data_IF_807399361837
#
_entry.id   IF_807399361837
#
_cell.length_a   1.000
_cell.length_b   1.000
_cell.length_c   1.000
_cell.angle_alpha   90.00
_cell.angle_beta   90.00
_cell.angle_gamma   90.00
#
_symmetry.space_group_name_H-M   'P 1'
#
loop_
_entity.id
_entity.type
_entity.pdbx_description
1 polymer ?
#
# COMPACT_ATOMS: atom_id res chain seq x y z
N UNK A 1 13.37 -31.19 -38.38
CA UNK A 1 12.83 -30.90 -37.78
C UNK A 1 13.36 -30.39 -36.18
N UNK A 2 12.68 -29.07 -35.97
CA UNK A 2 13.32 -28.18 -34.79
C UNK A 2 11.90 -28.59 -33.57
N UNK A 3 12.44 -29.13 -32.95
CA UNK A 3 10.97 -29.70 -31.66
C UNK A 3 11.49 -28.34 -31.03
N UNK A 4 10.03 -27.55 -30.68
CA UNK A 4 9.73 -26.29 -30.04
C UNK A 4 9.72 -26.92 -28.54
N UNK A 5 10.43 -26.29 -27.67
CA UNK A 5 10.38 -26.55 -26.24
C UNK A 5 9.67 -24.98 -25.64
N UNK A 6 8.25 -25.47 -25.86
CA UNK A 6 7.38 -24.40 -25.20
C UNK A 6 7.32 -24.78 -23.98
N UNK A 7 8.76 -23.81 -23.25
CA UNK A 7 8.45 -23.63 -21.32
C UNK A 7 7.19 -23.00 -21.29
N UNK A 8 6.38 -23.62 -20.65
CA UNK A 8 5.00 -23.71 -19.89
C UNK A 8 5.30 -22.83 -18.73
N UNK A 9 5.46 -21.87 -18.62
CA UNK A 9 5.76 -20.83 -17.18
C UNK A 9 4.24 -20.57 -16.68
N UNK A 10 4.35 -20.78 -15.48
CA UNK A 10 3.35 -20.66 -15.05
C UNK A 10 3.31 -19.20 -14.00
N UNK A 11 2.03 -18.32 -14.92
CA UNK A 11 2.17 -16.72 -14.36
C UNK A 11 2.06 -16.50 -13.27
N UNK A 12 2.48 -15.85 -12.74
CA UNK A 12 3.22 -14.94 -11.26
C UNK A 12 1.97 -15.09 -10.63
N UNK A 13 0.94 -14.47 -10.94
CA UNK A 13 -0.12 -13.99 -10.32
C UNK A 13 -0.96 -15.44 -10.31
N UNK A 14 -0.91 -16.27 -11.19
CA UNK A 14 -1.71 -17.42 -10.74
C UNK A 14 -1.22 -18.45 -9.80
N UNK A 15 0.04 -18.37 -9.02
CA UNK A 15 0.97 -19.31 -8.33
C UNK A 15 0.10 -18.58 -6.62
N UNK A 16 -0.43 -17.84 -5.87
CA UNK A 16 -1.03 -17.72 -5.10
C UNK A 16 -2.64 -18.15 -4.91
N UNK A 17 -2.87 -18.44 -6.20
CA UNK A 17 -4.44 -19.31 -7.12
C UNK A 17 -4.46 -20.74 -6.33
N UNK A 18 -3.10 -21.22 -7.02
CA UNK A 18 -2.48 -22.91 -7.38
C UNK A 18 -2.08 -22.92 -5.93
N UNK A 19 -1.53 -21.91 -4.84
CA UNK A 19 -1.27 -22.34 -3.99
C UNK A 19 -2.74 -22.74 -2.66
N UNK A 20 -3.74 -21.74 -2.83
CA UNK A 20 -5.03 -21.16 -1.92
C UNK A 20 -5.60 -22.72 -1.80
N UNK A 21 -5.99 -23.62 -3.23
CA UNK A 21 -6.23 -25.10 -3.78
C UNK A 21 -5.53 -26.10 -2.78
N UNK A 22 -4.25 -26.07 -1.95
CA UNK A 22 -2.87 -26.94 -1.35
C UNK A 22 -2.90 -26.93 -0.26
N UNK A 23 -3.24 -28.36 0.29
CA UNK A 23 -2.74 -28.42 1.38
C UNK A 23 -1.65 -27.82 2.12
N UNK A 24 -1.72 -27.74 3.36
CA UNK A 24 -0.35 -27.48 4.16
C UNK A 24 0.87 -27.94 3.55
N UNK A 25 0.92 -29.12 3.55
CA UNK A 25 2.38 -30.08 3.81
C UNK A 25 2.84 -29.90 2.04
N UNK A 26 1.75 -29.76 1.40
CA UNK A 26 2.19 -29.77 -0.19
C UNK A 26 2.44 -28.17 -0.50
N UNK A 27 2.22 -27.18 0.16
CA UNK A 27 2.30 -25.39 0.28
C UNK A 27 4.19 -25.58 0.91
N UNK A 28 3.99 -26.40 1.88
CA UNK A 28 5.31 -26.28 2.64
C UNK A 28 6.53 -27.00 1.49
N UNK A 29 6.28 -28.43 0.97
CA UNK A 29 7.24 -28.90 0.02
C UNK A 29 7.32 -28.27 -1.06
N UNK A 30 6.23 -27.16 -1.84
CA UNK A 30 6.62 -26.33 -3.12
C UNK A 30 7.81 -25.17 -2.61
N UNK A 31 8.43 -25.03 -1.38
CA UNK A 31 9.41 -23.77 -1.50
C UNK A 31 10.80 -24.53 -1.88
N UNK A 32 10.38 -26.35 -2.15
CA UNK A 32 11.86 -26.54 -2.45
C UNK A 32 11.54 -26.44 -4.01
N UNK A 33 10.53 -26.05 -4.80
CA UNK A 33 10.29 -26.27 -6.44
C UNK A 33 10.80 -25.74 -7.25
N UNK A 34 11.22 -24.37 -6.75
CA UNK A 34 11.89 -23.24 -7.18
C UNK A 34 11.97 -22.34 -6.10
N UNK A 35 13.35 -21.26 -6.88
CA UNK A 35 13.61 -20.30 -6.23
C UNK A 35 12.49 -19.05 -6.45
N UNK A 36 11.68 -19.26 -6.93
CA UNK A 36 10.37 -18.16 -7.17
C UNK A 36 9.22 -18.77 -6.31
N UNK A 37 9.13 -20.19 -6.12
CA UNK A 37 8.05 -20.61 -5.19
C UNK A 37 8.57 -20.45 -3.77
N UNK A 38 9.98 -20.69 -3.77
CA UNK A 38 10.28 -20.25 -1.97
C UNK A 38 10.51 -18.63 -2.25
N UNK A 39 10.65 -17.96 -2.90
CA UNK A 39 10.65 -16.78 -2.29
C UNK A 39 9.18 -16.15 -2.42
N UNK A 40 7.93 -16.63 -2.99
CA UNK A 40 6.98 -16.27 -2.74
C UNK A 40 6.32 -17.17 -1.02
N UNK A 41 7.13 -18.18 -0.89
CA UNK A 41 6.55 -18.62 0.08
C UNK A 41 7.40 -18.61 1.49
N UNK A 42 8.40 -17.96 1.17
CA UNK A 42 9.14 -17.61 2.16
C UNK A 42 9.59 -16.30 2.70
N UNK A 43 8.58 -15.39 1.84
CA UNK A 43 8.28 -14.00 1.97
C UNK A 43 7.45 -13.74 3.17
N UNK A 44 7.71 -12.99 4.32
CA UNK A 44 6.97 -12.27 5.36
C UNK A 44 5.54 -11.89 4.42
N UNK A 45 4.70 -12.11 5.15
CA UNK A 45 2.91 -12.24 4.70
C UNK A 45 2.34 -11.24 5.30
N UNK A 46 2.50 -10.71 6.51
CA UNK A 46 2.55 -9.54 7.29
C UNK A 46 3.65 -8.87 7.29
N UNK A 47 3.41 -7.58 6.60
CA UNK A 47 4.45 -6.72 7.02
C UNK A 47 3.37 -4.98 7.74
N UNK A 48 3.78 -4.46 9.03
CA UNK A 48 3.64 -3.32 9.33
C UNK A 48 4.51 -2.71 9.64
N UNK A 49 3.90 -1.36 9.16
CA UNK A 49 4.91 -0.54 9.91
C UNK A 49 4.67 0.71 11.05
N UNK A 50 5.51 0.80 11.80
CA UNK A 50 5.04 1.53 13.14
C UNK A 50 5.89 2.62 13.38
N UNK A 51 5.43 4.14 13.41
CA UNK A 51 6.26 4.92 13.58
C UNK A 51 6.38 5.42 14.88
N UNK A 52 7.57 5.67 15.56
CA UNK A 52 7.80 5.91 17.24
C UNK A 52 7.83 7.37 17.06
N UNK A 53 7.97 7.50 18.32
CA UNK A 53 8.21 9.15 19.08
C UNK A 53 9.31 9.78 18.71
N UNK A 54 10.27 9.12 18.26
CA UNK A 54 11.38 9.32 17.90
C UNK A 54 11.81 9.08 16.51
N UNK A 55 10.56 9.34 15.38
CA UNK A 55 10.64 9.14 14.13
C UNK A 55 11.41 7.84 13.75
N UNK A 56 11.28 6.87 14.72
CA UNK A 56 12.00 5.47 14.24
C UNK A 56 10.90 4.63 13.43
N UNK A 57 11.14 4.35 12.27
CA UNK A 57 10.71 3.40 11.43
C UNK A 57 10.77 1.83 12.09
N UNK A 58 9.82 1.06 12.65
CA UNK A 58 9.71 -0.56 12.95
C UNK A 58 8.87 -0.82 11.48
N UNK A 59 9.39 -2.23 11.56
CA UNK A 59 9.14 -3.18 10.09
C UNK A 59 9.02 -4.22 10.98
N UNK A 60 7.49 -4.36 11.18
CA UNK A 60 7.30 -6.00 11.79
C UNK A 60 6.81 -6.87 10.38
N UNK A 61 7.51 -8.00 10.53
CA UNK A 61 6.96 -9.15 10.28
C UNK A 61 6.30 -10.18 10.84
N UNK A 62 5.03 -10.71 10.35
CA UNK A 62 4.29 -11.99 10.73
C UNK A 62 3.90 -13.30 9.55
N UNK A 63 4.33 -14.54 9.68
CA UNK A 63 3.77 -15.32 9.33
C UNK A 63 2.38 -15.93 9.57
N UNK A 64 1.40 -15.49 8.12
CA UNK A 64 -0.13 -15.45 8.35
C UNK A 64 -0.35 -16.71 9.06
N UNK A 65 -1.26 -16.80 9.91
CA UNK A 65 -1.32 -17.97 10.58
C UNK A 65 -3.03 -18.77 9.76
N UNK A 66 -2.26 -19.82 8.69
CA UNK A 66 -2.94 -20.32 8.17
C UNK A 66 -3.48 -21.43 9.48
N UNK A 67 -4.95 -21.23 9.65
CA UNK A 67 -5.82 -22.37 10.67
C UNK A 67 -5.42 -22.89 11.58
N UNK A 68 -6.17 -22.24 12.84
CA UNK A 68 -5.67 -22.38 14.13
C UNK A 68 -4.53 -21.25 14.92
N UNK A 69 -5.01 -19.93 14.91
CA UNK A 69 -3.91 -18.96 15.37
C UNK A 69 -4.26 -19.00 16.30
N UNK A 70 -3.38 -18.85 17.37
CA UNK A 70 -3.82 -17.83 18.84
C UNK A 70 -3.94 -16.67 18.73
N UNK A 71 -4.98 -16.13 19.43
CA UNK A 71 -5.67 -15.03 19.92
C UNK A 71 -4.16 -13.83 20.05
N UNK A 72 -3.35 -14.22 19.86
CA UNK A 72 -1.57 -13.61 20.33
C UNK A 72 -0.63 -13.85 19.16
N UNK A 73 -0.08 -12.63 18.69
CA UNK A 73 1.18 -13.07 17.92
C UNK A 73 1.95 -11.76 18.46
N UNK A 74 3.58 -12.97 18.18
CA UNK A 74 4.83 -11.95 18.42
C UNK A 74 4.98 -11.55 17.23
N UNK A 75 5.29 -10.33 17.00
CA UNK A 75 5.82 -9.12 15.90
C UNK A 75 7.36 -9.84 15.84
N UNK A 76 7.49 -10.28 14.40
CA UNK A 76 9.20 -10.31 13.99
C UNK A 76 9.89 -9.16 14.14
N UNK A 77 10.64 -8.78 14.89
CA UNK A 77 11.40 -7.28 13.65
C UNK A 77 12.42 -7.68 12.82
N UNK A 78 12.23 -6.88 12.02
CA UNK A 78 13.18 -7.11 10.58
C UNK A 78 13.83 -5.41 10.52
N UNK A 79 13.61 -4.68 10.77
CA UNK A 79 14.15 -3.43 10.82
C UNK A 79 13.94 -1.90 11.43
N UNK A 80 15.33 -1.78 11.73
CA UNK A 80 15.29 -0.34 12.57
C UNK A 80 15.53 0.53 11.48
N UNK A 81 15.39 1.67 11.54
CA UNK A 81 15.58 3.01 11.06
C UNK A 81 15.60 4.09 12.20
N UNK A 82 16.48 4.07 12.41
CA UNK A 82 16.89 5.56 13.28
C UNK A 82 17.93 5.89 12.99
N UNK A 83 17.39 7.32 12.62
CA UNK A 83 18.26 8.94 12.04
C UNK A 83 17.56 9.97 12.77
N UNK A 84 18.18 10.78 12.89
CA UNK A 84 17.55 12.41 13.64
C UNK A 84 17.25 13.03 11.92
N UNK A 85 16.60 11.89 11.17
CA UNK A 85 15.61 12.51 10.10
C UNK A 85 14.28 12.24 10.73
N UNK A 86 13.39 13.24 9.96
CA UNK A 86 11.98 13.00 9.30
C UNK A 86 11.60 12.66 8.82
N UNK A 87 11.12 11.20 8.71
CA UNK A 87 10.83 10.40 7.08
C UNK A 87 9.23 10.54 6.95
N UNK A 88 9.10 11.22 5.54
CA UNK A 88 7.81 11.11 5.11
C UNK A 88 7.59 10.15 4.28
N UNK A 89 7.13 9.04 5.10
CA UNK A 89 6.78 7.46 4.66
C UNK A 89 6.04 8.36 3.21
N UNK A 90 6.10 7.77 2.20
CA UNK A 90 5.66 8.06 0.74
C UNK A 90 4.72 6.87 -0.25
N UNK A 91 4.76 5.96 0.82
CA UNK A 91 3.65 4.71 0.38
C UNK A 91 5.28 3.73 0.01
N UNK A 92 4.43 2.37 -0.29
CA UNK A 92 4.89 1.14 -0.65
C UNK A 92 4.79 0.77 -2.23
N UNK A 93 5.05 -0.30 -2.25
CA UNK A 93 4.46 -1.09 -4.50
C UNK A 93 5.08 -2.00 -4.53
N UNK A 94 5.19 -3.32 -4.26
CA UNK A 94 5.90 -4.49 -5.08
C UNK A 94 7.20 -4.43 -4.32
N UNK A 95 7.65 -4.66 -2.65
CA UNK A 95 8.58 -5.02 -2.00
C UNK A 95 9.30 -3.50 -1.86
N UNK A 96 8.96 -2.34 -2.52
CA UNK A 96 9.58 -1.31 -2.02
C UNK A 96 8.90 -0.48 -1.29
N UNK A 97 9.43 0.52 -0.43
CA UNK A 97 9.47 1.53 0.66
C UNK A 97 10.02 2.89 -0.29
N UNK A 98 9.06 4.03 -0.34
CA UNK A 98 9.13 5.21 -1.05
C UNK A 98 9.08 6.17 0.13
N UNK A 99 10.56 6.92 0.20
CA UNK A 99 10.56 7.67 1.30
C UNK A 99 10.74 9.03 0.22
N UNK A 100 9.81 10.14 0.50
CA UNK A 100 9.30 11.16 -0.17
C UNK A 100 9.93 12.29 0.49
N UNK A 101 10.29 12.04 1.18
CA UNK A 101 11.12 13.26 1.92
C UNK A 101 11.91 12.83 2.84
N UNK A 102 13.43 12.86 3.21
CA UNK A 102 14.06 12.65 4.16
C UNK A 102 15.43 13.89 4.31
N UNK A 103 14.68 14.48 5.74
CA UNK A 103 16.06 15.49 6.27
C UNK A 103 17.52 15.17 6.51
N UNK A 104 18.58 14.83 5.69
CA UNK A 104 19.78 14.44 6.00
C UNK A 104 20.50 15.93 7.13
N UNK A 105 20.18 16.90 7.15
CA UNK A 105 20.90 17.59 8.44
C UNK A 105 19.38 18.76 8.55
N UNK A 106 19.48 19.73 9.33
CA UNK A 106 18.97 20.98 9.28
C UNK A 106 19.25 22.20 8.03
N UNK A 107 20.26 21.88 7.16
CA UNK A 107 20.57 22.51 6.57
C UNK A 107 20.68 22.09 5.12
N UNK A 108 20.33 20.83 4.52
CA UNK A 108 20.52 19.70 3.31
C UNK A 108 19.01 19.93 2.69
N UNK A 109 19.10 19.85 1.38
CA UNK A 109 18.03 19.95 0.43
C UNK A 109 17.54 18.20 0.41
N UNK A 110 15.84 18.21 1.12
CA UNK A 110 15.13 16.99 1.31
C UNK A 110 15.60 15.94 0.20
N UNK A 111 16.36 14.93 0.85
CA UNK A 111 16.32 13.64 -0.42
C UNK A 111 15.27 12.95 -0.57
N UNK A 112 15.03 11.82 -1.57
CA UNK A 112 14.17 11.46 -1.66
C UNK A 112 14.61 9.81 -1.79
N UNK A 113 14.61 8.32 -1.40
CA UNK A 113 15.25 7.20 -0.93
C UNK A 113 13.95 6.10 -1.50
N UNK A 114 14.67 4.97 -2.40
CA UNK A 114 13.71 3.56 -2.03
C UNK A 114 14.35 2.79 -1.11
N UNK A 115 13.49 2.14 -0.45
CA UNK A 115 13.95 0.99 0.65
C UNK A 115 13.50 -0.47 -0.36
N UNK A 116 14.23 -1.49 -0.26
CA UNK A 116 13.84 -2.45 -0.69
C UNK A 116 14.15 -3.96 0.47
N UNK A 117 13.24 -4.05 0.85
CA UNK A 117 12.73 -5.07 1.80
C UNK A 117 13.18 -6.06 1.78
N UNK A 118 13.20 -6.79 0.94
CA UNK A 118 13.79 -7.84 0.52
C UNK A 118 15.51 -8.28 0.73
N UNK A 119 16.00 -7.29 0.21
CA UNK A 119 17.36 -6.87 0.32
C UNK A 119 17.91 -6.42 1.10
N UNK A 120 17.35 -6.03 2.00
CA UNK A 120 17.58 -4.66 2.76
C UNK A 120 18.43 -3.46 2.62
N UNK A 121 18.37 -2.90 1.42
CA UNK A 121 19.15 -2.25 0.39
C UNK A 121 18.53 -1.04 0.38
N UNK A 122 19.18 0.53 1.12
CA UNK A 122 18.26 1.49 0.21
C UNK A 122 18.83 2.23 -1.23
N UNK A 123 18.02 3.11 -1.34
CA UNK A 123 18.89 3.31 -2.80
C UNK A 123 18.16 5.43 -3.09
N UNK A 124 19.18 5.91 -3.15
CA UNK A 124 18.72 7.14 -3.23
C UNK A 124 18.82 7.87 -4.68
N UNK A 125 17.67 8.78 -4.68
CA UNK A 125 16.87 8.92 -5.79
C UNK A 125 17.67 10.26 -6.48
N UNK A 126 18.35 10.35 -7.64
CA UNK A 126 18.30 11.75 -8.08
C UNK A 126 18.01 12.63 -7.39
N UNK A 127 18.48 13.96 -6.92
CA UNK A 127 18.03 15.64 -6.92
C UNK A 127 16.83 16.00 -7.53
N UNK A 128 15.67 16.41 -6.91
CA UNK A 128 14.90 17.28 -7.43
C UNK A 128 14.63 18.25 -6.65
N UNK A 129 15.28 19.87 -7.41
CA UNK A 129 14.73 20.69 -6.78
C UNK A 129 13.14 21.39 -7.67
N UNK A 130 12.94 22.37 -5.87
CA UNK A 130 11.02 22.08 -6.10
C UNK A 130 11.09 23.60 -5.42
N UNK A 131 10.27 24.48 -5.67
CA UNK A 131 9.74 25.56 -4.89
C UNK A 131 8.66 25.33 -3.49
N UNK A 132 7.64 23.98 -3.43
CA UNK A 132 7.00 23.99 -2.16
C UNK A 132 7.38 22.11 -2.14
N UNK A 133 6.84 21.75 -0.89
CA UNK A 133 6.33 20.66 -0.82
C UNK A 133 5.63 19.81 -1.53
N UNK A 134 5.66 18.97 -2.06
CA UNK A 134 4.86 18.33 -3.17
C UNK A 134 4.80 16.91 -3.40
N UNK A 135 3.58 16.30 -3.75
CA UNK A 135 3.12 14.91 -3.42
C UNK A 135 4.18 14.15 -5.05
N UNK A 136 4.41 12.68 -4.24
CA UNK A 136 5.14 11.61 -5.28
C UNK A 136 5.09 10.31 -4.73
N UNK A 137 4.87 9.65 -6.05
CA UNK A 137 4.01 8.67 -5.66
C UNK A 137 5.33 7.05 -6.32
N UNK A 138 5.28 6.10 -6.08
CA UNK A 138 5.64 4.80 -6.46
C UNK A 138 5.03 4.20 -7.00
N UNK A 139 5.02 3.85 -7.94
CA UNK A 139 4.62 3.24 -9.42
C UNK A 139 5.37 1.92 -10.13
N UNK A 140 4.62 0.66 -9.78
CA UNK A 140 4.88 -0.51 -10.19
C UNK A 140 4.94 -1.02 -11.30
N UNK A 141 5.23 -1.41 -12.56
CA UNK A 141 4.73 -1.66 -13.91
C UNK A 141 5.16 -3.93 -13.51
N UNK A 142 4.64 -4.80 -13.54
CA UNK A 142 4.60 -5.81 -13.84
C UNK A 142 5.11 -6.35 -15.21
N UNK A 143 4.90 -5.84 -15.92
CA UNK A 143 5.38 -6.69 -17.11
C UNK A 143 6.65 -6.54 -17.79
N UNK A 144 7.16 -5.20 -17.59
CA UNK A 144 8.34 -4.96 -17.97
C UNK A 144 9.53 -4.93 -16.61
N UNK A 145 9.07 -5.03 -15.39
CA UNK A 145 9.59 -5.10 -14.30
C UNK A 145 10.09 -3.68 -14.28
N UNK A 146 9.34 -2.47 -13.69
CA UNK A 146 9.87 -1.25 -14.00
C UNK A 146 9.23 -0.63 -12.97
N UNK A 147 9.55 0.40 -12.10
CA UNK A 147 9.93 1.11 -10.61
C UNK A 147 9.76 2.42 -11.62
N UNK A 148 8.75 3.29 -11.61
CA UNK A 148 8.70 4.87 -11.71
C UNK A 148 8.07 5.14 -10.18
N UNK A 149 8.71 6.58 -10.13
CA UNK A 149 8.42 7.39 -9.14
C UNK A 149 7.50 8.87 -10.10
N UNK A 150 6.48 9.13 -9.52
CA UNK A 150 5.66 9.79 -9.99
C UNK A 150 6.13 11.06 -8.99
N UNK A 151 6.14 12.39 -9.40
CA UNK A 151 6.29 14.13 -9.15
C UNK A 151 5.03 14.58 -9.17
N UNK A 152 4.53 14.89 -8.56
CA UNK A 152 3.34 16.26 -8.74
C UNK A 152 3.61 17.37 -8.19
N UNK A 153 3.71 18.15 -8.92
CA UNK A 153 4.25 19.71 -8.41
C UNK A 153 3.08 20.25 -7.86
N UNK A 154 3.18 21.49 -7.25
CA UNK A 154 2.04 22.12 -6.88
C UNK A 154 1.59 23.22 -7.89
N UNK A 155 0.71 23.35 -8.07
CA UNK A 155 -0.45 23.55 -9.31
C UNK A 155 0.20 25.25 -9.47
N UNK A 156 0.21 25.75 -8.43
CA UNK A 156 0.30 27.62 -8.52
C UNK A 156 1.32 27.60 -8.10
N UNK A 157 3.10 26.61 -7.95
CA UNK A 157 4.36 27.05 -8.71
C UNK A 157 5.25 27.34 -9.71
N UNK A 158 6.24 27.78 -9.57
CA UNK A 158 6.73 27.20 -10.75
C UNK A 158 7.08 26.16 -11.73
N UNK A 159 6.72 24.80 -10.98
CA UNK A 159 7.74 23.06 -10.79
C UNK A 159 6.68 22.92 -11.98
N UNK A 160 7.16 21.72 -12.88
CA UNK A 160 6.92 20.93 -13.57
C UNK A 160 6.53 19.91 -13.09
N UNK A 161 5.45 19.10 -13.04
CA UNK A 161 5.07 17.47 -13.15
C UNK A 161 6.59 16.66 -13.93
N UNK A 162 7.23 15.53 -12.64
CA UNK A 162 8.20 14.82 -13.53
C UNK A 162 7.76 13.42 -12.99
N UNK A 163 8.80 12.38 -13.54
CA UNK A 163 8.59 11.31 -13.75
C UNK A 163 10.25 10.91 -13.55
N UNK A 164 10.50 9.66 -12.99
CA UNK A 164 11.66 8.76 -13.00
C UNK A 164 11.47 7.51 -13.13
N UNK A 165 12.08 6.77 -13.90
CA UNK A 165 12.85 5.41 -14.04
C UNK A 165 13.45 4.55 -12.95
N UNK A 166 13.55 4.44 -12.39
CA UNK A 166 14.17 3.59 -11.16
C UNK A 166 15.57 2.38 -11.40
N UNK A 167 14.38 1.45 -12.32
CA UNK A 167 14.76 0.33 -12.72
C UNK A 167 16.10 0.17 -13.79
N UNK A 168 16.26 1.46 -14.51
CA UNK A 168 17.12 1.71 -15.43
C UNK A 168 18.61 2.55 -15.19
N UNK A 169 19.71 1.91 -15.98
CA UNK A 169 21.08 2.69 -15.50
C UNK A 169 21.15 4.15 -15.88
N UNK A 170 20.64 4.80 -16.43
CA UNK A 170 20.12 6.45 -16.21
C UNK A 170 18.86 7.10 -15.48
N UNK A 171 19.49 7.20 -14.60
CA UNK A 171 18.32 7.66 -12.95
C UNK A 171 18.28 9.05 -13.37
N UNK A 172 17.48 9.65 -14.28
CA UNK A 172 17.45 11.14 -14.59
C UNK A 172 15.27 11.91 -14.76
N UNK A 173 15.08 12.40 -13.76
CA UNK A 173 13.86 13.18 -13.51
C UNK A 173 13.79 13.53 -15.18
N UNK A 174 12.84 13.56 -15.86
CA UNK A 174 11.99 14.27 -17.05
C UNK A 174 10.78 14.99 -16.73
N UNK A 175 10.49 15.87 -17.35
CA UNK A 175 8.79 16.64 -17.46
C UNK A 175 8.09 15.55 -18.25
N UNK A 176 6.81 14.85 -17.17
CA UNK A 176 5.84 14.76 -17.86
C UNK A 176 4.65 15.87 -17.39
N UNK A 177 3.22 15.90 -18.51
CA UNK A 177 2.27 16.44 -18.71
C UNK A 177 1.30 15.53 -18.17
N UNK A 178 0.34 16.16 -16.96
CA UNK A 178 -0.91 15.51 -16.73
C UNK A 178 -1.72 16.50 -17.39
N UNK A 179 -2.78 16.11 -17.76
CA UNK A 179 -4.15 17.38 -18.50
C UNK A 179 -4.63 18.08 -17.68
N UNK A 180 -4.95 17.07 -16.38
CA UNK A 180 -6.11 17.95 -15.56
C UNK A 180 -5.70 18.09 -13.92
N UNK A 181 -3.87 17.10 -14.19
CA UNK A 181 -3.56 18.01 -12.53
C UNK A 181 -4.53 17.93 -11.05
N UNK A 182 -5.18 16.64 -10.58
CA UNK A 182 -5.98 17.13 -9.76
C UNK A 182 -4.89 17.24 -8.29
N UNK A 183 -5.56 18.33 -7.17
CA UNK A 183 -4.09 18.37 -6.59
C UNK A 183 -4.73 17.12 -5.62
N UNK A 184 -3.57 15.93 -4.86
CA UNK A 184 -3.96 15.10 -4.45
C UNK A 184 -4.31 15.63 -3.05
N UNK A 185 -5.56 14.76 -2.56
CA UNK A 185 -6.35 15.36 -1.62
C UNK A 185 -6.09 14.84 0.16
N UNK A 186 -5.07 13.64 -0.37
CA UNK A 186 -4.68 12.87 0.97
C UNK A 186 -2.99 11.99 0.32
N UNK A 187 -2.90 11.45 1.71
CA UNK A 187 -1.07 10.92 1.28
C UNK A 187 -1.61 8.86 1.10
N UNK A 188 -3.19 9.02 0.47
CA UNK A 188 -2.95 7.18 0.57
C UNK A 188 -3.69 6.93 -1.51
N UNK A 189 -2.82 6.21 -1.69
CA UNK A 189 -2.46 5.63 -3.52
C UNK A 189 -2.20 4.30 -3.31
N UNK A 190 -2.35 4.02 -4.05
CA UNK A 190 -1.91 2.29 -4.27
C UNK A 190 -1.50 2.26 -5.58
N UNK A 191 -1.12 1.10 -5.94
CA UNK A 191 -0.42 0.85 -7.28
C UNK A 191 -1.11 -0.55 -7.20
N UNK A 192 -1.64 -0.74 -8.40
CA UNK A 192 -2.09 -2.02 -9.01
C UNK A 192 -2.13 -2.64 -9.51
N UNK A 193 -1.79 -3.92 -10.29
CA UNK A 193 -1.62 -4.19 -12.13
C UNK A 193 -0.77 -3.44 -12.75
N UNK A 194 0.03 -2.53 -12.47
CA UNK A 194 0.80 -1.67 -12.90
C UNK A 194 0.26 -0.15 -12.82
N UNK A 195 -1.21 -0.07 -12.47
CA UNK A 195 -1.85 1.26 -12.54
C UNK A 195 -1.26 1.80 -11.62
N UNK A 196 -1.49 3.24 -11.32
CA UNK A 196 -1.10 3.98 -9.76
C UNK A 196 -2.33 4.90 -9.72
N UNK A 197 -3.23 4.62 -8.59
CA UNK A 197 -4.14 5.46 -8.01
C UNK A 197 -3.82 6.47 -7.31
N UNK A 198 -4.62 7.48 -6.93
CA UNK A 198 -5.06 8.34 -5.86
C UNK A 198 -5.89 9.63 -6.42
N UNK A 199 -6.33 9.76 -5.07
CA UNK A 199 -7.70 10.55 -5.25
C UNK A 199 -6.65 12.09 -5.11
N UNK A 200 -7.56 13.04 -5.37
CA UNK A 200 -7.39 14.26 -6.21
C UNK A 200 -8.73 15.53 -6.21
N UNK A 201 -8.33 16.93 -5.91
CA UNK A 201 -9.44 17.94 -5.89
C UNK A 201 -8.83 18.06 -7.17
N UNK A 202 -10.47 18.62 -7.86
CA UNK A 202 -9.99 19.06 -9.18
C UNK A 202 -11.28 20.56 -9.37
N UNK A 203 -10.74 21.30 -7.95
CA UNK A 203 -11.42 22.34 -7.90
C UNK A 203 -12.92 22.60 -7.25
N UNK A 204 -13.35 23.57 -7.00
CA UNK A 204 -14.98 23.79 -6.08
C UNK A 204 -14.69 22.33 -5.11
N UNK A 205 -15.89 21.53 -4.99
CA UNK A 205 -15.90 20.72 -4.18
C UNK A 205 -15.52 19.18 -4.90
N UNK A 206 -15.28 19.36 -6.19
CA UNK A 206 -14.85 17.86 -6.89
C UNK A 206 -13.76 17.49 -6.62
N UNK A 207 -13.81 16.11 -6.89
CA UNK A 207 -12.56 15.26 -6.59
C UNK A 207 -12.63 13.87 -7.65
N UNK A 208 -11.63 13.81 -8.02
CA UNK A 208 -11.39 12.86 -9.26
C UNK A 208 -10.13 11.39 -8.42
N UNK A 209 -10.72 10.40 -9.24
CA UNK A 209 -9.37 9.29 -9.08
C UNK A 209 -8.50 9.49 -10.31
N UNK A 210 -7.12 9.95 -10.69
CA UNK A 210 -6.29 10.07 -10.91
C UNK A 210 -5.75 8.44 -11.39
N UNK A 211 -6.02 7.91 -12.52
CA UNK A 211 -5.52 6.47 -12.63
C UNK A 211 -3.73 6.87 -13.90
N UNK A 212 -3.13 6.11 -13.51
CA UNK A 212 -1.52 6.85 -14.12
C UNK A 212 -1.45 5.36 -14.01
N UNK A 213 -1.00 5.04 -15.80
CA UNK A 213 -0.71 3.52 -16.84
C UNK A 213 1.02 3.93 -16.09
N UNK A 214 1.80 3.02 -15.30
CA UNK A 214 2.75 3.17 -15.06
C UNK A 214 3.64 2.46 -16.43
N UNK A 215 3.67 1.95 -17.28
CA UNK A 215 3.97 1.35 -18.28
C UNK A 215 3.91 3.00 -19.77
N UNK A 216 2.96 2.84 -19.99
CA UNK A 216 2.19 4.01 -21.00
C UNK A 216 2.76 5.08 -20.79
N UNK A 217 2.61 5.46 -19.43
CA UNK A 217 2.12 7.28 -18.71
C UNK A 217 1.60 7.86 -19.50
N UNK A 218 0.67 7.25 -19.27
CA UNK A 218 -1.13 7.75 -19.48
C UNK A 218 -1.82 8.53 -18.62
N UNK A 219 -2.33 9.42 -18.46
CA UNK A 219 -3.47 9.57 -17.20
C UNK A 219 -4.61 8.86 -17.89
N UNK A 220 -5.98 9.00 -16.87
CA UNK A 220 -7.19 8.52 -17.03
C UNK A 220 -7.70 9.14 -15.64
N UNK A 221 -8.78 9.60 -15.90
CA UNK A 221 -9.53 9.77 -14.91
C UNK A 221 -11.11 9.44 -14.40
N UNK A 222 -11.28 9.54 -13.46
CA UNK A 222 -12.98 8.52 -13.17
C UNK A 222 -13.38 9.95 -12.15
N UNK A 223 -14.74 9.76 -11.93
CA UNK A 223 -15.25 10.83 -10.82
C UNK A 223 -15.40 10.39 -9.74
N UNK A 224 -14.53 10.68 -8.32
CA UNK A 224 -14.89 10.27 -7.29
C UNK A 224 -16.54 10.43 -6.59
N UNK A 225 -17.04 10.60 -7.20
CA UNK A 225 -18.60 11.24 -6.37
C UNK A 225 -19.18 9.71 -6.26
N UNK A 226 -18.81 8.64 -6.31
CA UNK A 226 -19.35 7.53 -5.36
C UNK A 226 -19.22 7.53 -4.11
N UNK A 227 -18.00 7.92 -3.70
CA UNK A 227 -17.28 7.69 -2.27
C UNK A 227 -18.35 9.08 -1.35
N UNK A 228 -18.76 8.50 0.01
CA UNK A 228 -19.12 9.79 1.30
C UNK A 228 -18.43 10.88 0.90
N UNK A 229 -17.07 10.73 1.24
CA UNK A 229 -15.69 11.99 1.64
C UNK A 229 -14.55 11.70 0.88
N UNK A 230 -14.42 11.61 -0.24
CA UNK A 230 -13.00 11.47 -0.94
C UNK A 230 -12.25 12.09 -0.79
N UNK A 231 -11.85 12.99 0.02
CA UNK A 231 -10.90 13.50 0.92
C UNK A 231 -10.18 12.49 2.35
N UNK A 232 -11.16 12.08 2.55
CA UNK A 232 -10.61 10.80 3.62
C UNK A 232 -10.64 9.46 3.05
N UNK A 233 -11.01 9.59 2.10
CA UNK A 233 -11.12 7.99 1.48
C UNK A 233 -10.05 7.24 1.50
N UNK A 234 -9.50 6.33 1.56
CA UNK A 234 -8.81 4.90 1.73
C UNK A 234 -8.84 4.25 0.16
N UNK A 235 -7.91 4.20 -0.60
CA UNK A 235 -7.70 3.34 -1.72
C UNK A 235 -6.59 2.36 -1.53
N UNK A 236 -7.51 1.08 -1.64
CA UNK A 236 -6.84 -0.14 -1.28
C UNK A 236 -6.77 -1.26 -2.57
N UNK A 237 -6.08 -1.95 -2.97
CA UNK A 237 -6.24 -2.83 -3.86
C UNK A 237 -7.11 -4.22 -3.01
N UNK A 238 -8.40 -4.67 -3.39
CA UNK A 238 -9.01 -5.60 -3.06
C UNK A 238 -9.45 -6.69 -4.35
N UNK A 239 -8.34 -7.92 -4.09
CA UNK A 239 -8.42 -8.53 -5.07
C UNK A 239 -8.09 -8.64 -6.34
N UNK A 240 -7.47 -7.60 -6.68
CA UNK A 240 -6.72 -6.63 -7.93
C UNK A 240 -6.96 -5.76 -8.27
N UNK A 241 -8.60 -5.30 -7.80
CA UNK A 241 -9.86 -4.30 -7.87
C UNK A 241 -9.31 -2.80 -7.28
N UNK A 242 -9.84 -1.92 -7.94
CA UNK A 242 -9.31 -0.76 -6.74
C UNK A 242 -10.96 -0.98 -5.89
N UNK A 243 -10.40 -0.54 -4.55
CA UNK A 243 -11.44 -0.17 -3.44
C UNK A 243 -11.33 0.78 -2.75
N UNK A 244 -12.34 1.58 -2.64
CA UNK A 244 -12.29 2.83 -1.72
C UNK A 244 -13.02 2.20 -0.63
N UNK A 245 -12.44 3.20 0.33
CA UNK A 245 -12.88 2.37 1.85
C UNK A 245 -13.08 3.54 2.55
N UNK A 246 -14.35 4.39 3.11
CA UNK A 246 -14.88 5.11 4.14
C UNK A 246 -14.99 4.14 5.92
N UNK A 247 -14.53 4.96 6.74
CA UNK A 247 -15.01 3.82 8.24
C UNK A 247 -15.84 5.67 8.76
N UNK A 248 -16.93 5.64 9.14
CA UNK A 248 -17.69 5.69 9.83
C UNK A 248 -18.45 5.69 11.02
N UNK A 249 -19.23 6.29 11.74
CA UNK A 249 -19.93 5.97 12.87
C UNK A 249 -21.49 6.16 13.09
N UNK A 250 -22.16 5.48 12.83
CA UNK A 250 -23.57 5.47 12.80
C UNK A 250 -24.38 6.02 14.52
N UNK A 251 -25.19 6.36 14.66
CA UNK A 251 -26.27 6.77 15.58
C UNK A 251 -26.21 6.44 16.82
N UNK A 252 -25.50 4.72 16.85
CA UNK A 252 -25.27 3.91 17.74
C UNK A 252 -24.17 3.96 18.22
N UNK A 253 -23.15 4.70 17.79
CA UNK A 253 -21.78 4.67 17.51
C UNK A 253 -20.86 3.69 17.31
N UNK A 254 -21.60 2.86 16.78
CA UNK A 254 -20.67 1.45 16.10
C UNK A 254 -20.32 2.22 15.13
N UNK A 255 -18.80 1.05 14.55
CA UNK A 255 -18.30 1.67 13.39
C UNK A 255 -19.06 1.22 11.92
N UNK A 256 -19.55 2.09 11.23
CA UNK A 256 -19.72 1.07 10.04
C UNK A 256 -18.76 1.67 8.76
N UNK A 257 -18.03 0.51 8.00
CA UNK A 257 -17.26 0.32 6.70
C UNK A 257 -17.77 0.58 5.77
N UNK A 258 -17.51 1.48 4.57
CA UNK A 258 -18.05 1.61 3.65
C UNK A 258 -17.34 1.16 2.51
N UNK A 259 -17.53 0.20 1.25
CA UNK A 259 -16.49 -0.37 0.63
C UNK A 259 -17.16 -0.02 -0.95
N UNK A 260 -16.67 0.84 -1.82
CA UNK A 260 -16.48 0.75 -3.24
C UNK A 260 -15.67 0.23 -4.01
N UNK A 261 -16.04 -1.05 -4.58
CA UNK A 261 -15.31 -1.77 -5.25
C UNK A 261 -15.16 -1.13 -7.13
N UNK A 262 -14.48 -0.97 -7.74
CA UNK A 262 -14.24 -0.20 -9.06
C UNK A 262 -14.54 -1.44 -10.14
N UNK A 263 -16.00 -2.24 -10.51
CA UNK A 263 -16.13 -3.77 -11.14
C UNK A 263 -15.54 -3.67 -12.51
N UNK A 264 -15.74 -2.04 -13.39
CA UNK A 264 -15.52 -1.87 -14.72
C UNK A 264 -14.39 -0.40 -15.08
N UNK A 265 -13.89 -0.49 -15.40
CA UNK A 265 -12.92 1.00 -15.15
C UNK A 265 -13.76 1.71 -16.82
N UNK A 266 -13.90 1.28 -17.58
CA UNK A 266 -14.33 2.01 -18.85
C UNK A 266 -15.84 2.46 -18.68
N UNK A 267 -16.82 1.70 -18.45
CA UNK A 267 -18.26 2.06 -17.67
C UNK A 267 -18.42 2.68 -16.71
N UNK A 268 -17.04 2.97 -15.52
CA UNK A 268 -17.43 3.54 -14.49
C UNK A 268 -18.38 2.87 -13.67
N UNK A 269 -18.23 1.78 -13.22
CA UNK A 269 -19.31 1.13 -12.57
C UNK A 269 -19.00 0.27 -11.13
N UNK A 270 -19.59 0.67 -10.19
CA UNK A 270 -18.90 0.60 -8.71
C UNK A 270 -19.62 -0.41 -7.82
N UNK A 271 -19.58 -1.45 -7.62
CA UNK A 271 -20.39 -2.03 -6.29
C UNK A 271 -20.24 -1.52 -5.21
N UNK A 272 -21.30 -1.40 -4.18
CA UNK A 272 -20.99 -0.62 -2.48
C UNK A 272 -21.54 -1.66 -2.07
N UNK A 273 -20.38 -1.73 -0.86
CA UNK A 273 -21.45 -2.91 0.50
C UNK A 273 -21.00 -1.60 1.72
N UNK A 274 -21.77 -2.02 2.51
CA UNK A 274 -21.69 -1.46 3.84
C UNK A 274 -21.46 -2.57 5.14
N UNK A 275 -20.87 -2.30 5.90
CA UNK A 275 -21.06 -3.80 7.25
C UNK A 275 -20.62 -2.57 8.86
N UNK A 276 -21.37 -2.89 9.48
CA UNK A 276 -21.50 -2.41 10.89
C UNK A 276 -20.69 -3.34 11.36
N UNK A 277 -19.79 -2.89 12.41
CA UNK A 277 -19.07 -4.20 13.25
C UNK A 277 -19.96 -4.04 14.80
N UNK A 278 -20.00 -5.10 15.39
CA UNK A 278 -20.70 -4.77 16.65
C UNK A 278 -20.21 -4.26 17.96
N UNK A 279 -20.73 -3.25 18.55
CA UNK A 279 -20.33 -2.48 19.34
C UNK A 279 -19.87 -3.02 20.59
N UNK A 280 -19.19 -3.93 20.51
CA UNK A 280 -18.06 -4.35 21.61
C UNK A 280 -16.73 -4.73 21.40
N UNK A 281 -16.01 -4.28 20.15
CA UNK A 281 -15.10 -5.31 19.73
C UNK A 281 -14.20 -3.73 19.42
N UNK A 282 -14.24 -2.39 19.23
CA UNK A 282 -13.66 -1.82 19.43
C UNK A 282 -13.31 -0.10 19.97
N UNK A 283 -12.81 -0.05 20.42
CA UNK A 283 -13.05 0.82 21.43
C UNK A 283 -12.27 2.16 21.20
N UNK A 284 -11.42 2.23 20.09
CA UNK A 284 -10.26 3.07 19.69
C UNK A 284 -10.41 3.62 17.62
N UNK A 285 -10.10 4.73 17.47
CA UNK A 285 -9.93 5.19 16.16
C UNK A 285 -8.79 4.21 15.55
N UNK A 286 -9.79 3.65 14.60
CA UNK A 286 -9.22 2.28 13.63
C UNK A 286 -8.76 2.82 12.11
N UNK A 287 -7.93 2.13 11.40
CA UNK A 287 -7.68 2.71 10.25
C UNK A 287 -7.41 1.67 9.04
N UNK A 288 -7.94 1.78 8.18
CA UNK A 288 -7.43 0.89 6.82
C UNK A 288 -6.43 0.51 6.93
N UNK A 289 -5.53 -1.15 6.73
CA UNK A 289 -4.04 -1.09 6.55
C UNK A 289 -4.06 -1.86 5.40
N UNK A 290 -5.10 -2.57 4.46
CA UNK A 290 -4.86 -3.13 3.59
C UNK A 290 -5.58 -4.23 3.41
N UNK A 291 -5.29 -5.54 2.57
CA UNK A 291 -5.90 -6.89 2.39
C UNK A 291 -4.65 -8.11 2.56
N UNK A 292 -5.02 -9.03 3.24
CA UNK A 292 -4.78 -10.27 3.29
C UNK A 292 -4.95 -11.02 1.62
N UNK A 293 -3.91 -12.17 1.09
CA UNK A 293 -4.29 -12.89 -0.17
C UNK A 293 -5.81 -13.87 0.15
N UNK A 294 -6.03 -13.91 1.28
CA UNK A 294 -7.59 -14.36 1.15
C UNK A 294 -9.06 -13.52 1.36
N UNK A 295 -8.81 -11.97 0.83
CA UNK A 295 -9.86 -11.02 0.60
C UNK A 295 -10.24 -10.56 2.07
N UNK A 296 -9.32 -10.77 3.38
CA UNK A 296 -9.64 -10.02 4.49
C UNK A 296 -9.43 -8.28 4.83
N UNK A 297 -10.45 -7.94 5.27
CA UNK A 297 -9.76 -6.52 5.33
C UNK A 297 -8.56 -6.24 6.71
N UNK A 298 -7.67 -5.88 6.71
CA UNK A 298 -6.98 -5.24 7.83
C UNK A 298 -7.14 -4.31 8.40
N UNK A 299 -7.63 -3.88 9.64
CA UNK A 299 -7.24 -2.81 10.21
C UNK A 299 -6.95 -2.49 11.50
N UNK A 300 -6.62 -1.46 11.87
CA UNK A 300 -5.47 -1.31 12.81
C UNK A 300 -5.66 -0.28 13.96
N UNK A 301 -5.81 -0.26 14.77
CA UNK A 301 -5.72 1.14 16.13
C UNK A 301 -4.84 1.84 15.34
N UNK A 302 -4.82 3.35 15.23
CA UNK A 302 -4.38 4.31 14.76
C UNK A 302 -3.49 5.04 16.11
N UNK A 303 -3.77 5.12 17.00
CA UNK A 303 -3.01 5.01 17.97
C UNK A 303 -2.00 3.76 18.70
N UNK A 304 -1.21 3.14 19.32
CA UNK A 304 -1.00 2.50 20.04
C UNK A 304 -0.98 2.65 21.52
N UNK A 305 -1.92 1.54 21.70
CA UNK A 305 -2.86 1.04 23.27
C UNK A 305 -1.29 0.34 24.08
N UNK A 306 -1.42 -0.30 25.35
CA UNK A 306 -0.81 -1.14 26.02
C UNK A 306 -1.26 -2.41 25.75
N UNK A 307 -2.12 -2.77 24.54
CA UNK A 307 -2.91 -4.11 24.10
C UNK A 307 -2.94 -3.80 22.84
N UNK A 308 -2.08 -3.14 21.71
CA UNK A 308 -1.40 -3.27 20.63
C UNK A 308 -2.42 -4.22 19.75
N UNK A 309 -3.56 -3.83 18.96
CA UNK A 309 -4.47 -5.37 18.74
C UNK A 309 -4.72 -5.01 16.72
N UNK A 310 -4.57 -6.00 16.09
CA UNK A 310 -5.06 -5.57 14.64
C UNK A 310 -6.32 -6.40 14.71
N UNK A 311 -7.02 -6.11 13.34
CA UNK A 311 -8.09 -6.85 13.40
C UNK A 311 -8.02 -7.07 12.06
N UNK A 312 -8.73 -8.29 11.39
CA UNK A 312 -9.02 -8.76 10.33
C UNK A 312 -10.69 -9.00 9.73
N UNK A 313 -11.21 -8.33 9.44
CA UNK A 313 -12.69 -8.46 8.68
C UNK A 313 -12.67 -9.11 7.85
N UNK A 314 -13.74 -10.07 7.26
CA UNK A 314 -14.23 -10.87 6.43
C UNK A 314 -14.97 -10.49 5.83
N UNK A 315 -15.77 -9.17 4.83
CA UNK A 315 -16.50 -9.42 4.12
C UNK A 315 -17.55 -10.61 3.64
N UNK A 316 -16.86 -11.75 3.40
CA UNK A 316 -17.66 -12.53 2.95
C UNK A 316 -18.94 -13.17 3.99
N UNK A 317 -17.79 -13.43 4.93
CA UNK A 317 -18.31 -14.39 6.41
C UNK A 317 -19.08 -12.96 7.76
N UNK A 318 -18.81 -11.81 7.32
CA UNK A 318 -19.36 -10.36 7.81
C UNK A 318 -18.71 -11.34 9.26
N UNK A 319 -17.58 -11.38 9.13
CA UNK A 319 -16.65 -12.09 10.85
C UNK A 319 -16.03 -10.67 10.73
N UNK A 320 -15.88 -10.22 11.84
CA UNK A 320 -14.52 -9.58 12.41
C UNK A 320 -13.58 -10.43 13.37
N UNK A 321 -12.10 -10.19 13.26
CA UNK A 321 -11.43 -11.43 14.48
C UNK A 321 -10.29 -10.00 14.96
N UNK A 322 -10.19 -10.09 16.39
CA UNK A 322 -9.23 -9.21 16.81
C UNK A 322 -7.59 -9.99 17.26
N UNK A 323 -6.83 -9.84 17.56
CA UNK A 323 -5.40 -10.13 17.30
C UNK A 323 -4.72 -9.34 18.06
N UNK A 324 -4.16 -9.85 19.44
CA UNK A 324 -3.51 -8.63 20.19
C UNK A 324 -1.46 -9.30 19.43
N UNK A 325 -1.12 -8.32 19.14
CA UNK A 325 0.42 -7.94 18.97
C UNK A 325 1.31 -7.88 20.12
N UNK A 326 2.27 -8.60 20.71
CA UNK A 326 3.35 -8.30 21.65
C UNK A 326 4.23 -8.44 20.86
N UNK A 327 5.15 -7.40 21.97
CA UNK A 327 6.35 -7.27 21.56
C UNK A 327 6.45 -5.53 20.39
N UNK A 328 5.56 -4.99 20.50
CA UNK A 328 5.79 -3.87 19.87
C UNK A 328 6.56 -2.03 20.25
N UNK A 329 5.97 -2.35 21.93
CA UNK A 329 6.63 -1.60 23.23
C UNK A 329 5.83 -0.39 23.32
N UNK A 330 6.16 0.31 24.71
CA UNK A 330 4.64 1.74 25.11
C UNK A 330 4.80 2.81 24.09
N UNK A 331 5.65 3.39 23.46
CA UNK A 331 5.64 4.95 23.14
C UNK A 331 5.63 4.74 21.63
N UNK A 332 4.51 4.57 21.05
CA UNK A 332 4.41 5.09 19.64
C UNK A 332 3.52 5.87 19.46
N UNK A 333 3.15 6.77 18.32
CA UNK A 333 2.79 7.77 18.09
C UNK A 333 1.59 7.31 16.77
N UNK A 334 1.74 7.16 15.89
CA UNK A 334 1.33 7.19 14.40
C UNK A 334 1.92 5.67 13.81
N UNK A 335 0.84 4.85 13.26
CA UNK A 335 0.97 4.07 11.96
C UNK A 335 0.30 4.05 11.02
N UNK A 336 1.70 4.19 10.28
CA UNK A 336 1.11 4.12 8.82
C UNK A 336 0.97 2.67 7.95
N UNK A 337 -0.49 1.76 7.78
CA UNK A 337 -0.43 0.55 7.56
C UNK A 337 -0.55 0.71 6.40
N UNK A 338 0.31 -0.08 5.60
CA UNK A 338 0.16 -0.95 4.65
C UNK A 338 0.76 -2.23 4.53
N UNK A 339 -0.37 -2.90 4.05
CA UNK A 339 0.10 -4.38 4.26
C UNK A 339 0.78 -4.84 3.07
N UNK A 340 1.59 -5.29 2.91
CA UNK A 340 2.79 -5.95 2.35
C UNK A 340 2.46 -7.53 1.12
N UNK A 341 2.00 -8.09 0.15
CA UNK A 341 2.40 -9.15 -0.25
C UNK A 341 3.71 -8.82 -1.08
N UNK A 342 4.76 -9.94 -1.05
CA UNK A 342 6.25 -9.93 -1.70
C UNK A 342 5.98 -11.03 -2.46
#
# INVERSE_FOLDING_TARGET
MVRGEHNAYIPTDLIPEILSRLSRKSVARFRCVSKLWRSILSGPRLLFALERSNHEFLFFSSHSPYEKSPLVVTADFHMRFSQDLYPNFGGFTSGLIYFSHLQISKNECWQRQIYNLNTGRNMTLPRLDRYRKCNSFLGFDPLDKQFKVLFMAYLGGPDDDRILTVTTGKKKWRKIECPIRPEPSCDHWTCINGVLYYIGKNGGDSYLICCFDVRSETFEFVEADCFRNPQVTQLINYKGKLCGIDLTYNDSNAIVLHMWILEDVETEEWSEYVYTFPENDIYEKIVVVGMTTTGEIILSEKYTSKQFCVFYFSPERNTLRRVEIRGVGMKLLRMTPEFMHL
#
